data_IF_058836890062
#
_entry.id   IF_058836890062
#
_cell.length_a   1.000
_cell.length_b   1.000
_cell.length_c   1.000
_cell.angle_alpha   90.00
_cell.angle_beta   90.00
_cell.angle_gamma   90.00
#
_symmetry.space_group_name_H-M   'P 1'
#
loop_
_entity.id
_entity.type
_entity.pdbx_description
1 polymer ?
#
# COMPACT_ATOMS: atom_id res chain seq x y z
N UNK A 1 42.18 -15.92 4.28
CA UNK A 1 41.35 -16.35 5.32
C UNK A 1 40.34 -14.71 4.93
N UNK A 2 40.89 -13.33 5.27
CA UNK A 2 40.21 -12.20 4.75
C UNK A 2 38.84 -11.83 4.04
N UNK A 3 38.86 -12.32 2.69
CA UNK A 3 38.11 -12.71 1.85
C UNK A 3 37.06 -13.62 2.18
N UNK A 4 37.13 -14.92 3.14
CA UNK A 4 36.44 -16.03 3.37
C UNK A 4 35.41 -15.15 4.32
N UNK A 5 35.78 -14.54 5.38
CA UNK A 5 34.93 -13.90 6.32
C UNK A 5 34.53 -12.82 6.02
N UNK A 6 34.81 -12.11 5.17
CA UNK A 6 34.04 -10.71 4.51
C UNK A 6 32.57 -11.10 3.80
N UNK A 7 32.92 -12.48 3.14
CA UNK A 7 31.63 -13.30 2.20
C UNK A 7 30.72 -14.15 3.55
N UNK A 8 31.10 -14.48 4.51
CA UNK A 8 30.10 -15.00 5.60
C UNK A 8 29.85 -14.13 6.16
N UNK A 9 30.39 -12.80 6.64
CA UNK A 9 29.69 -11.76 7.26
C UNK A 9 28.56 -10.63 6.31
N UNK A 10 29.02 -11.30 4.70
CA UNK A 10 28.09 -11.17 3.68
C UNK A 10 26.52 -11.27 3.41
N UNK A 11 27.06 -12.63 3.94
CA UNK A 11 25.76 -13.83 3.71
C UNK A 11 24.81 -13.74 5.33
N UNK A 12 25.46 -13.31 6.43
CA UNK A 12 24.68 -12.92 7.38
C UNK A 12 24.06 -12.17 7.51
N UNK A 13 24.66 -11.09 6.79
CA UNK A 13 23.70 -9.56 6.93
C UNK A 13 22.55 -9.52 6.04
N UNK A 14 22.71 -10.29 4.59
CA UNK A 14 21.92 -10.61 3.74
C UNK A 14 20.09 -11.22 4.40
N UNK A 15 20.91 -12.66 5.09
CA UNK A 15 19.80 -13.25 5.94
C UNK A 15 19.09 -12.63 7.17
N UNK A 16 19.95 -11.59 7.91
CA UNK A 16 19.05 -10.91 8.94
C UNK A 16 18.34 -9.80 7.95
N UNK A 17 18.90 -8.93 6.97
CA UNK A 17 17.81 -8.40 6.34
C UNK A 17 16.90 -8.95 5.88
N UNK A 18 16.63 -10.04 5.36
CA UNK A 18 15.90 -10.99 4.65
C UNK A 18 14.52 -11.15 6.11
N UNK A 19 14.98 -11.32 7.53
CA UNK A 19 14.39 -11.86 8.26
C UNK A 19 13.82 -10.39 8.70
N UNK A 20 14.00 -9.38 8.71
CA UNK A 20 13.22 -8.01 9.31
C UNK A 20 12.69 -7.50 8.26
N UNK A 21 12.87 -7.90 6.50
CA UNK A 21 11.96 -7.54 5.73
C UNK A 21 10.69 -8.64 5.92
N UNK A 22 10.75 -9.98 6.51
CA UNK A 22 9.44 -10.37 6.83
C UNK A 22 8.42 -10.00 7.88
N UNK A 23 9.33 -10.13 8.87
CA UNK A 23 8.59 -9.69 9.78
C UNK A 23 7.68 -7.74 9.70
N UNK A 24 8.82 -7.26 9.04
CA UNK A 24 8.63 -5.65 8.67
C UNK A 24 6.83 -6.10 7.67
N UNK A 25 6.63 -6.87 6.46
CA UNK A 25 5.84 -7.28 6.19
C UNK A 25 4.24 -7.73 6.54
N UNK A 26 4.97 -8.80 7.78
CA UNK A 26 3.44 -9.44 8.55
C UNK A 26 3.03 -8.34 9.38
N UNK A 27 4.00 -7.16 10.05
CA UNK A 27 3.46 -6.27 10.46
C UNK A 27 2.56 -5.05 9.92
N UNK A 28 2.88 -4.99 8.46
CA UNK A 28 2.23 -3.92 7.65
C UNK A 28 0.86 -4.70 6.71
N UNK A 29 0.95 -6.04 7.58
CA UNK A 29 -0.31 -7.34 7.18
C UNK A 29 -1.48 -6.94 7.30
N UNK A 30 -1.79 -5.88 7.74
CA UNK A 30 -3.21 -5.46 8.29
C UNK A 30 -3.28 -3.66 7.78
N UNK A 31 -2.54 -2.92 6.72
CA UNK A 31 -2.59 -2.18 6.31
C UNK A 31 -2.65 -1.83 4.74
N UNK A 32 -3.01 -1.09 4.34
CA UNK A 32 -3.37 -0.17 3.03
C UNK A 32 -3.22 0.74 2.49
N UNK A 33 -2.74 1.68 1.58
CA UNK A 33 -2.22 2.54 0.94
C UNK A 33 -3.13 3.23 -0.66
N UNK A 34 -3.97 4.01 0.24
CA UNK A 34 -5.23 4.61 -0.50
C UNK A 34 -4.42 5.46 -1.42
N UNK A 35 -4.72 5.73 -2.79
CA UNK A 35 -4.32 6.68 -3.49
C UNK A 35 -5.56 7.16 -4.32
N UNK A 36 -5.21 8.51 -4.84
CA UNK A 36 -6.50 9.25 -5.25
C UNK A 36 -7.58 10.00 -5.09
N UNK A 37 -6.83 10.01 -3.50
CA UNK A 37 -7.75 11.14 -2.87
C UNK A 37 -6.99 12.51 -2.58
N UNK A 38 -7.73 13.59 -2.91
CA UNK A 38 -7.23 14.64 -3.15
C UNK A 38 -6.88 15.24 -1.66
N UNK A 39 -5.73 16.26 -1.35
CA UNK A 39 -5.79 16.75 -0.29
C UNK A 39 -6.07 17.76 0.07
N UNK A 40 -7.00 17.91 1.00
CA UNK A 40 -7.77 18.80 2.17
C UNK A 40 -7.33 19.36 3.73
N UNK A 41 -7.59 20.79 3.40
CA UNK A 41 -7.57 21.41 4.57
C UNK A 41 -7.92 20.66 5.88
N UNK A 42 -7.25 20.79 6.98
CA UNK A 42 -7.82 20.10 7.84
C UNK A 42 -8.81 18.86 8.04
N UNK A 43 -8.24 17.75 7.42
CA UNK A 43 -8.74 16.60 6.88
C UNK A 43 -8.38 15.53 7.87
N UNK A 44 -9.38 14.48 8.22
CA UNK A 44 -9.22 13.60 8.74
C UNK A 44 -9.47 12.28 8.33
N UNK A 45 -8.15 11.57 8.55
CA UNK A 45 -7.63 10.81 7.15
C UNK A 45 -8.53 9.23 7.85
N UNK A 46 -8.67 9.41 8.84
CA UNK A 46 -9.78 8.09 9.68
C UNK A 46 -11.24 8.20 9.08
N UNK A 47 -11.79 9.51 8.80
CA UNK A 47 -12.98 9.95 9.05
C UNK A 47 -13.17 9.11 7.32
N UNK A 48 -12.07 9.53 6.51
CA UNK A 48 -12.18 9.37 4.73
C UNK A 48 -12.23 7.53 4.59
N UNK A 49 -11.28 7.50 5.30
CA UNK A 49 -11.32 5.61 5.36
C UNK A 49 -12.52 4.95 5.78
N UNK A 50 -13.16 5.53 6.82
CA UNK A 50 -14.70 5.27 7.00
C UNK A 50 -15.48 5.19 6.24
N UNK A 51 -15.66 6.92 5.49
CA UNK A 51 -16.46 6.84 4.78
C UNK A 51 -16.25 6.28 3.58
N UNK A 52 -14.85 5.54 2.66
CA UNK A 52 -15.08 4.72 1.66
C UNK A 52 -15.37 3.42 2.34
N UNK A 53 -15.02 2.86 3.33
CA UNK A 53 -15.95 1.60 3.70
C UNK A 53 -17.48 1.81 3.37
N UNK A 54 -17.76 2.64 4.38
CA UNK A 54 -19.30 2.38 3.96
C UNK A 54 -20.03 2.16 2.68
N UNK A 55 -19.43 3.36 1.77
CA UNK A 55 -19.79 3.22 0.49
C UNK A 55 -19.63 1.98 -0.24
N UNK A 56 -18.78 1.15 0.23
CA UNK A 56 -17.94 -0.19 -0.48
C UNK A 56 -18.85 -1.18 0.35
N UNK A 57 -19.68 -0.93 1.30
CA UNK A 57 -20.33 -2.06 2.10
C UNK A 57 -19.32 -2.55 2.89
N UNK A 58 -18.37 -2.05 3.13
CA UNK A 58 -17.18 -2.80 4.02
C UNK A 58 -16.92 -2.38 5.55
N UNK A 59 -17.33 -3.57 6.27
CA UNK A 59 -17.13 -3.35 7.50
C UNK A 59 -15.50 -2.54 7.66
N UNK A 60 -15.58 -0.87 8.67
CA UNK A 60 -14.11 -0.88 8.73
C UNK A 60 -14.00 -0.42 9.90
N UNK A 61 -13.21 -1.22 10.59
CA UNK A 61 -12.15 -0.35 12.21
C UNK A 61 -11.12 -0.18 11.75
N UNK A 62 -10.96 1.09 11.64
CA UNK A 62 -9.47 1.74 11.61
C UNK A 62 -8.65 1.88 12.90
N UNK A 63 -7.78 1.34 12.61
CA UNK A 63 -6.81 1.94 14.13
C UNK A 63 -6.19 3.14 14.05
N UNK A 64 -5.67 3.55 12.79
CA UNK A 64 -4.68 4.66 12.42
C UNK A 64 -4.85 5.55 11.16
N UNK A 65 -4.73 6.09 10.68
CA UNK A 65 -4.59 6.45 9.13
C UNK A 65 -4.25 8.03 9.24
N UNK A 66 -2.98 8.39 8.29
CA UNK A 66 -2.29 9.58 7.80
C UNK A 66 -1.91 9.49 6.68
N UNK A 67 -1.50 10.56 6.23
CA UNK A 67 -0.86 11.21 5.05
C UNK A 67 0.74 10.71 4.62
N UNK A 68 1.03 9.88 3.73
CA UNK A 68 3.00 9.90 3.75
C UNK A 68 3.03 10.76 2.76
N UNK A 69 3.66 11.51 3.27
CA UNK A 69 4.51 12.82 2.02
C UNK A 69 5.53 12.43 1.27
N UNK A 70 5.50 11.80 0.11
CA UNK A 70 6.59 11.42 -1.16
C UNK A 70 7.20 13.15 -1.04
N UNK A 71 8.67 13.03 -1.05
CA UNK A 71 9.38 14.07 -1.86
C UNK A 71 9.35 13.96 -3.19
N UNK A 72 9.65 12.32 -3.50
CA UNK A 72 9.51 11.96 -4.95
C UNK A 72 8.56 11.80 -5.89
N UNK A 73 6.95 11.56 -5.06
CA UNK A 73 5.70 11.18 -5.90
C UNK A 73 4.78 12.40 -5.55
N UNK A 74 4.46 12.97 -6.32
CA UNK A 74 3.06 14.22 -5.76
C UNK A 74 1.92 13.58 -5.82
N UNK A 75 2.16 12.24 -5.37
CA UNK A 75 1.19 11.25 -4.78
C UNK A 75 0.68 11.65 -3.61
N UNK A 76 -0.38 12.36 -3.13
CA UNK A 76 -1.07 11.96 -1.60
C UNK A 76 -1.84 11.04 -1.59
N UNK A 77 -0.54 10.10 -1.17
CA UNK A 77 -1.11 8.70 -0.43
C UNK A 77 -1.94 8.37 0.95
N UNK A 78 -2.70 8.17 1.10
CA UNK A 78 -3.31 7.97 2.27
C UNK A 78 -3.56 6.09 2.75
N UNK A 79 -2.07 6.35 4.19
CA UNK A 79 -1.75 5.57 4.70
C UNK A 79 -2.92 4.83 6.10
N UNK A 80 -3.55 3.43 6.09
CA UNK A 80 -4.44 3.03 6.67
C UNK A 80 -4.16 1.71 7.43
N UNK A 81 -4.24 1.90 8.74
CA UNK A 81 -4.39 0.06 9.67
C UNK A 81 -5.24 -0.27 9.64
N UNK A 82 -6.32 -1.45 9.45
CA UNK A 82 -7.24 -1.87 9.76
C UNK A 82 -7.16 -2.64 11.28
N UNK A 83 -8.27 -2.95 11.40
CA UNK A 83 -8.09 -3.73 12.76
C UNK A 83 -8.09 -5.75 12.39
N UNK A 84 -8.19 -5.81 11.56
CA UNK A 84 -8.46 -7.23 10.92
C UNK A 84 -7.70 -7.14 9.37
N UNK A 85 -7.03 -8.61 9.38
CA UNK A 85 -6.95 -9.18 7.66
C UNK A 85 -7.79 -9.02 6.65
N UNK A 86 -8.94 -10.09 7.48
CA UNK A 86 -10.47 -10.15 6.56
C UNK A 86 -10.42 -8.64 5.87
N UNK A 87 -11.07 -7.39 6.57
CA UNK A 87 -10.90 -6.21 6.79
C UNK A 87 -10.43 -5.67 5.40
N UNK A 88 -9.02 -5.79 5.62
CA UNK A 88 -7.91 -5.57 4.59
C UNK A 88 -8.68 -5.90 3.26
N UNK A 89 -8.27 -7.19 3.13
CA UNK A 89 -8.73 -7.78 2.40
C UNK A 89 -10.57 -7.82 1.61
N UNK A 90 -11.35 -7.53 2.32
CA UNK A 90 -13.00 -7.38 2.03
C UNK A 90 -12.25 -5.76 0.75
N UNK A 91 -11.90 -4.38 1.81
CA UNK A 91 -11.90 -3.39 1.53
C UNK A 91 -11.70 -3.12 0.09
N UNK A 92 -9.95 -4.03 -0.02
CA UNK A 92 -9.36 -4.14 -1.82
C UNK A 92 -10.23 -4.80 -2.38
N UNK A 93 -11.07 -5.76 -1.92
CA UNK A 93 -11.58 -6.30 -3.25
C UNK A 93 -12.90 -5.42 -3.69
N UNK A 94 -13.75 -5.22 -2.59
CA UNK A 94 -14.61 -4.10 -2.63
C UNK A 94 -14.64 -2.82 -4.06
N UNK A 95 -13.53 -2.39 -3.52
CA UNK A 95 -13.05 -0.92 -3.98
C UNK A 95 -12.52 -1.06 -5.47
N UNK A 96 -11.97 -2.54 -5.68
CA UNK A 96 -11.53 -2.59 -7.00
C UNK A 96 -12.82 -3.15 -7.87
N UNK A 97 -14.45 -3.85 -7.26
CA UNK A 97 -14.91 -3.59 -8.41
C UNK A 97 -15.92 -2.62 -8.58
N UNK A 98 -16.07 -1.95 -7.67
CA UNK A 98 -16.67 -0.74 -7.75
C UNK A 98 -16.27 0.68 -8.70
N UNK A 99 -14.46 0.12 -9.18
CA UNK A 99 -13.93 1.48 -9.80
C UNK A 99 -14.37 3.01 -9.20
N UNK A 100 -14.25 2.98 -7.91
CA UNK A 100 -14.64 4.11 -7.23
C UNK A 100 -13.86 5.29 -7.47
N UNK A 101 -14.29 6.63 -7.34
CA UNK A 101 -13.62 8.08 -7.27
C UNK A 101 -13.99 9.07 -7.11
N UNK A 102 -13.14 9.79 -6.31
CA UNK A 102 -13.08 10.91 -5.30
C UNK A 102 -14.15 11.50 -5.35
N UNK A 103 -15.34 12.03 -6.11
CA UNK A 103 -15.93 12.49 -5.93
C UNK A 103 -17.65 11.99 -5.60
N UNK A 104 -17.25 10.76 -5.50
CA UNK A 104 -18.42 10.03 -4.88
C UNK A 104 -18.14 9.74 -3.61
N UNK A 105 -16.65 10.10 -2.77
CA UNK A 105 -16.63 10.28 -1.64
C UNK A 105 -16.86 11.78 -1.26
N UNK A 106 -16.93 12.73 -1.44
CA UNK A 106 -17.68 13.84 -1.36
C UNK A 106 -18.14 14.71 -2.77
N UNK A 107 -19.05 15.20 -3.23
CA UNK A 107 -19.10 16.15 -4.09
C UNK A 107 -17.81 16.99 -4.89
N UNK A 108 -17.27 17.67 -3.83
CA UNK A 108 -16.58 18.72 -4.07
C UNK A 108 -15.10 18.04 -4.52
N UNK A 109 -15.00 17.07 -4.53
CA UNK A 109 -13.77 16.30 -4.61
C UNK A 109 -13.32 16.17 -6.81
N UNK A 110 -12.48 16.19 -7.51
CA UNK A 110 -12.05 15.69 -8.67
C UNK A 110 -12.51 14.62 -8.60
N UNK A 111 -12.93 14.02 -9.90
CA UNK A 111 -13.25 12.43 -10.21
C UNK A 111 -12.51 12.16 -10.98
N UNK A 112 -11.08 11.80 -9.70
CA UNK A 112 -9.87 11.10 -9.71
C UNK A 112 -10.27 9.22 -9.48
N UNK A 113 -9.80 8.90 -10.25
CA UNK A 113 -9.87 7.29 -9.60
C UNK A 113 -9.32 6.83 -8.68
N UNK A 114 -10.05 6.26 -7.69
CA UNK A 114 -9.25 5.62 -6.16
C UNK A 114 -9.00 4.38 -6.47
N UNK A 115 -7.52 4.11 -5.79
CA UNK A 115 -6.94 2.66 -5.46
C UNK A 115 -6.68 2.52 -3.92
N UNK A 116 -7.18 1.31 -4.16
CA UNK A 116 -6.49 0.63 -2.30
C UNK A 116 -5.79 -0.45 -2.83
N UNK A 117 -4.70 -0.21 -2.49
CA UNK A 117 -3.39 -1.40 -2.38
C UNK A 117 -2.84 -1.87 -1.04
N UNK A 118 -2.61 -3.22 -0.90
CA UNK A 118 -1.57 -3.74 0.00
C UNK A 118 -0.38 -2.92 0.82
N UNK A 119 0.06 -3.06 1.78
CA UNK A 119 1.08 -2.01 1.77
C UNK A 119 2.32 -3.17 2.01
N UNK A 120 3.21 -2.77 1.27
CA UNK A 120 4.28 -3.16 1.00
C UNK A 120 6.02 -2.68 1.50
N UNK A 121 6.68 -3.15 2.31
CA UNK A 121 7.97 -3.19 2.05
C UNK A 121 8.70 -2.18 1.78
N UNK A 122 9.68 -1.40 1.68
CA UNK A 122 10.67 -0.96 0.68
C UNK A 122 11.21 -1.64 -0.17
N UNK A 123 11.41 -2.77 0.36
CA UNK A 123 12.23 -3.74 -0.60
C UNK A 123 10.96 -4.18 -2.00
N UNK A 124 9.94 -4.81 -1.62
CA UNK A 124 8.90 -5.32 -2.34
C UNK A 124 8.56 -4.08 -2.66
N UNK A 125 8.11 -2.91 -2.14
CA UNK A 125 7.95 -2.15 -3.24
C UNK A 125 8.99 -1.57 -4.76
N UNK A 126 10.18 -1.45 -4.39
CA UNK A 126 10.96 -1.54 -5.40
C UNK A 126 10.84 -2.84 -6.60
N UNK A 127 10.81 -3.99 -5.61
CA UNK A 127 10.90 -5.59 -6.49
C UNK A 127 10.05 -4.77 -7.92
N UNK A 128 8.31 -4.54 -6.86
CA UNK A 128 6.85 -4.66 -7.48
C UNK A 128 7.28 -4.01 -8.70
N UNK A 129 7.97 -2.65 -8.52
CA UNK A 129 7.98 -1.67 -9.76
C UNK A 129 9.10 -2.48 -10.65
N UNK A 130 10.32 -2.97 -10.14
CA UNK A 130 10.97 -3.46 -11.25
C UNK A 130 10.71 -4.55 -11.58
N UNK A 131 9.72 -5.45 -11.36
CA UNK A 131 9.20 -6.53 -11.77
C UNK A 131 7.74 -6.23 -13.18
N UNK A 132 7.01 -5.12 -12.89
CA UNK A 132 6.27 -4.15 -13.58
C UNK A 132 6.51 -3.74 -14.82
N UNK A 133 7.69 -2.98 -14.38
CA UNK A 133 8.17 -2.56 -16.01
C UNK A 133 9.05 -3.50 -16.57
N UNK A 134 9.79 -4.64 -16.13
CA UNK A 134 10.24 -5.55 -17.41
C UNK A 134 9.06 -6.34 -17.68
N UNK A 135 7.78 -6.53 -17.45
CA UNK A 135 6.49 -6.91 -17.94
C UNK A 135 6.30 -6.44 -18.62
N UNK A 136 6.24 -4.74 -18.25
CA UNK A 136 5.72 -4.09 -19.23
C UNK A 136 6.70 -4.12 -20.59
N UNK A 137 7.68 -4.28 -20.71
CA UNK A 137 8.81 -4.38 -21.87
C UNK A 137 8.46 -5.82 -22.44
N UNK A 138 8.04 -6.58 -21.74
CA UNK A 138 7.72 -8.13 -22.12
C UNK A 138 6.47 -8.26 -23.14
N UNK A 139 5.30 -7.38 -22.54
CA UNK A 139 3.88 -7.22 -23.09
C UNK A 139 3.12 -8.63 -21.99
N UNK A 140 3.51 -9.08 -20.95
CA UNK A 140 3.10 -9.75 -20.32
C UNK A 140 1.88 -8.63 -19.37
N UNK A 141 0.85 -9.49 -19.11
CA UNK A 141 -0.68 -9.39 -18.32
C UNK A 141 -0.64 -8.50 -17.33
N UNK A 142 -0.36 -9.99 -16.26
CA UNK A 142 -0.23 -9.45 -14.26
C UNK A 142 0.88 -9.96 -14.33
N UNK A 143 1.44 -9.12 -13.17
CA UNK A 143 2.43 -9.18 -12.38
C UNK A 143 2.18 -9.18 -10.98
N UNK A 144 2.39 -9.66 -10.21
CA UNK A 144 2.72 -10.30 -8.44
C UNK A 144 3.85 -10.51 -8.03
N UNK A 145 4.05 -9.54 -7.00
CA UNK A 145 4.98 -10.05 -6.13
C UNK A 145 4.65 -10.54 -4.80
N UNK A 146 5.09 -11.81 -3.96
CA UNK A 146 4.66 -12.54 -3.37
C UNK A 146 5.38 -12.19 -1.80
#
# INVERSE_FOLDING_TARGET
MKKLLLKINGSQMKFVKSKIDEIEQHNLGISVDIIGIPKTTNENCIDIVKEIGKITNTECKVIEAYRINSLVSKQNIITAKLSTLGMRKDLIRNVRSMKLTADIIRNNWPKEKIYINERLTKSKRTLFSQTRRAAKEKKYQICMVV
#
